data_IF_447231166036
#
_entry.id   IF_447231166036
#
_cell.length_a   1.000
_cell.length_b   1.000
_cell.length_c   1.000
_cell.angle_alpha   90.00
_cell.angle_beta   90.00
_cell.angle_gamma   90.00
#
_symmetry.space_group_name_H-M   'P 1'
#
loop_
_entity.id
_entity.type
_entity.pdbx_description
1 polymer ?
#
# COMPACT_ATOMS: atom_id res chain seq x y z
N UNK A 1 -35.98 2.49 -57.78
CA UNK A 1 -35.53 3.41 -57.69
C UNK A 1 -34.58 3.72 -56.25
N UNK A 2 -33.64 4.53 -57.15
CA UNK A 2 -32.57 5.14 -55.82
C UNK A 2 -31.64 3.66 -55.12
N UNK A 3 -30.39 3.56 -55.04
CA UNK A 3 -29.28 4.08 -55.21
C UNK A 3 -27.79 4.02 -55.05
N UNK A 4 -26.67 3.38 -55.93
CA UNK A 4 -25.21 4.01 -55.92
C UNK A 4 -24.38 2.89 -54.53
N UNK A 5 -23.23 3.21 -54.64
CA UNK A 5 -22.28 3.18 -55.93
C UNK A 5 -20.77 2.68 -55.43
N UNK A 6 -20.14 1.38 -56.50
CA UNK A 6 -18.74 1.16 -56.13
C UNK A 6 -17.65 2.13 -55.53
N UNK A 7 -16.82 2.12 -54.80
CA UNK A 7 -15.23 2.93 -54.80
C UNK A 7 -14.24 1.42 -54.49
N UNK A 8 -12.95 1.99 -55.40
CA UNK A 8 -11.82 0.69 -55.86
C UNK A 8 -10.83 1.10 -54.72
N UNK A 9 -9.71 0.10 -54.97
CA UNK A 9 -8.58 0.44 -54.56
C UNK A 9 -8.23 -0.23 -53.20
N UNK A 10 -6.80 -1.26 -52.37
CA UNK A 10 -5.50 -1.20 -52.96
C UNK A 10 -5.23 -2.76 -52.44
N UNK A 11 -4.52 -3.03 -53.35
CA UNK A 11 -3.61 -3.97 -53.23
C UNK A 11 -2.92 -5.10 -52.20
N UNK A 12 -3.18 -6.72 -52.39
CA UNK A 12 -2.65 -7.64 -51.75
C UNK A 12 -1.30 -7.84 -52.12
N UNK A 13 -0.63 -7.80 -51.89
CA UNK A 13 1.01 -8.45 -52.52
C UNK A 13 1.09 -9.86 -52.28
N UNK A 14 1.32 -10.66 -52.92
CA UNK A 14 1.21 -12.06 -52.91
C UNK A 14 2.91 -12.25 -53.33
N UNK A 15 3.51 -12.85 -52.36
CA UNK A 15 5.13 -13.61 -52.97
C UNK A 15 5.25 -14.46 -51.87
N UNK A 16 5.27 -15.85 -52.41
CA UNK A 16 5.79 -17.03 -52.84
C UNK A 16 6.62 -17.94 -51.80
N UNK A 17 5.50 -18.59 -50.98
CA UNK A 17 6.70 -19.99 -50.02
C UNK A 17 7.41 -20.76 -51.21
N UNK A 18 8.77 -20.84 -50.88
CA UNK A 18 9.19 -21.70 -51.24
C UNK A 18 9.83 -22.76 -50.29
N UNK A 19 8.51 -23.79 -51.39
CA UNK A 19 9.32 -25.66 -50.58
C UNK A 19 10.57 -26.01 -50.58
N UNK A 20 11.58 -25.98 -49.35
CA UNK A 20 12.34 -27.03 -49.20
C UNK A 20 11.54 -27.88 -48.41
N UNK A 21 11.45 -29.08 -48.67
CA UNK A 21 11.27 -30.26 -48.43
C UNK A 21 12.60 -30.88 -47.22
N UNK A 22 12.77 -30.87 -46.13
CA UNK A 22 13.45 -31.48 -45.84
C UNK A 22 13.92 -32.09 -44.31
N UNK A 23 13.05 -33.16 -43.86
CA UNK A 23 13.28 -34.47 -42.72
C UNK A 23 12.70 -33.96 -41.67
N UNK A 24 11.99 -34.06 -41.29
CA UNK A 24 10.60 -34.64 -39.54
C UNK A 24 11.97 -35.50 -38.47
N UNK A 25 12.67 -34.17 -38.00
CA UNK A 25 13.00 -34.51 -36.28
C UNK A 25 12.25 -33.55 -35.42
N UNK A 26 11.70 -34.84 -34.43
CA UNK A 26 10.51 -34.63 -33.70
C UNK A 26 11.44 -33.94 -32.43
N UNK A 27 11.54 -32.60 -32.51
CA UNK A 27 11.76 -31.99 -30.85
C UNK A 27 10.82 -30.52 -30.80
N UNK A 28 10.34 -31.24 -29.68
CA UNK A 28 9.14 -30.59 -29.07
C UNK A 28 9.75 -28.81 -28.80
N UNK A 29 8.63 -27.78 -28.89
CA UNK A 29 9.24 -26.29 -28.63
C UNK A 29 9.50 -26.51 -27.34
N UNK A 30 10.59 -25.88 -26.94
CA UNK A 30 11.54 -25.55 -25.82
C UNK A 30 10.53 -24.23 -25.37
N UNK A 31 9.95 -23.83 -24.76
CA UNK A 31 9.25 -22.82 -24.43
C UNK A 31 9.93 -21.78 -23.76
N UNK A 32 10.72 -21.03 -24.60
CA UNK A 32 11.14 -19.72 -24.30
C UNK A 32 10.79 -19.24 -22.91
N UNK A 33 11.43 -19.23 -21.97
CA UNK A 33 11.14 -19.13 -20.26
C UNK A 33 11.25 -17.31 -20.61
N UNK A 34 9.91 -16.95 -20.27
CA UNK A 34 10.10 -15.32 -20.13
C UNK A 34 10.89 -14.79 -19.05
N UNK A 35 12.19 -13.76 -19.13
CA UNK A 35 12.93 -13.67 -18.52
C UNK A 35 12.45 -12.69 -17.22
N UNK A 36 11.52 -12.47 -16.39
CA UNK A 36 10.88 -11.68 -15.69
C UNK A 36 9.88 -12.67 -14.50
N UNK A 37 10.47 -13.93 -14.25
CA UNK A 37 10.05 -14.41 -12.93
C UNK A 37 11.25 -13.63 -11.89
N UNK A 38 11.14 -12.80 -11.10
CA UNK A 38 11.48 -12.41 -10.10
C UNK A 38 11.39 -13.39 -9.50
N UNK A 39 11.54 -14.78 -9.26
CA UNK A 39 11.35 -15.48 -7.88
C UNK A 39 12.60 -15.27 -6.59
N UNK A 40 11.51 -14.67 -6.25
CA UNK A 40 11.47 -14.25 -4.32
C UNK A 40 12.20 -16.08 -3.55
N UNK A 41 13.52 -15.99 -4.51
CA UNK A 41 14.11 -17.17 -3.96
C UNK A 41 14.21 -17.27 -2.41
N UNK A 42 13.88 -18.28 -1.75
CA UNK A 42 14.27 -18.24 -0.10
C UNK A 42 16.09 -18.21 0.18
N UNK A 43 16.27 -16.74 0.71
CA UNK A 43 18.05 -16.92 0.82
C UNK A 43 18.27 -18.19 1.59
N UNK A 44 17.51 -18.99 2.35
CA UNK A 44 17.77 -19.40 3.41
C UNK A 44 17.65 -21.04 2.65
N UNK A 45 17.24 -21.00 1.37
CA UNK A 45 17.68 -22.12 0.43
C UNK A 45 19.13 -22.17 -0.29
N UNK A 46 19.64 -21.03 -0.11
CA UNK A 46 21.18 -21.15 -1.09
C UNK A 46 22.23 -21.86 0.16
N UNK A 47 21.57 -22.34 1.02
CA UNK A 47 22.87 -22.96 1.92
C UNK A 47 22.47 -24.33 2.34
N UNK A 48 22.84 -25.12 2.58
CA UNK A 48 23.02 -27.04 2.99
C UNK A 48 22.18 -26.74 4.12
N UNK A 49 20.97 -28.17 4.68
CA UNK A 49 20.05 -27.57 5.59
C UNK A 49 20.84 -27.65 6.92
N UNK A 50 22.29 -28.40 7.02
CA UNK A 50 22.90 -28.30 8.40
C UNK A 50 23.13 -26.91 8.73
N UNK A 51 24.24 -26.02 7.69
CA UNK A 51 25.01 -24.99 7.56
C UNK A 51 23.47 -23.89 8.60
N UNK A 52 22.43 -24.12 7.69
CA UNK A 52 20.94 -22.73 8.25
C UNK A 52 20.85 -23.35 9.45
N UNK A 53 20.99 -24.53 10.03
CA UNK A 53 20.69 -24.64 11.40
C UNK A 53 21.56 -24.15 12.60
N UNK A 54 23.11 -24.33 11.88
CA UNK A 54 24.11 -24.03 12.22
C UNK A 54 24.15 -21.87 12.56
N UNK A 55 23.95 -21.60 11.35
CA UNK A 55 23.71 -20.26 11.58
C UNK A 55 23.01 -19.25 12.05
N UNK A 56 21.64 -19.77 12.19
CA UNK A 56 20.43 -19.65 12.83
C UNK A 56 21.32 -19.98 14.80
N UNK A 57 21.48 -21.37 14.79
CA UNK A 57 22.00 -21.17 16.46
C UNK A 57 23.20 -20.42 16.54
N UNK A 58 23.86 -19.77 15.56
CA UNK A 58 24.95 -18.71 15.81
C UNK A 58 24.71 -17.73 15.85
N UNK A 59 23.33 -17.16 15.44
CA UNK A 59 22.65 -16.20 14.89
C UNK A 59 22.08 -15.61 16.92
N UNK A 60 21.37 -16.82 17.26
CA UNK A 60 20.88 -16.41 18.56
C UNK A 60 21.56 -16.46 19.54
N UNK A 61 23.02 -17.26 19.71
CA UNK A 61 23.52 -17.00 20.69
C UNK A 61 24.33 -15.92 20.53
N UNK A 62 24.68 -15.33 19.43
CA UNK A 62 25.28 -13.67 19.48
C UNK A 62 24.86 -12.52 19.53
N UNK A 63 22.89 -12.92 19.94
CA UNK A 63 22.25 -11.92 20.12
C UNK A 63 21.50 -12.44 21.58
N UNK A 64 22.29 -12.98 22.25
CA UNK A 64 21.98 -13.35 23.69
C UNK A 64 20.65 -14.31 23.86
N UNK A 65 20.03 -14.73 23.33
CA UNK A 65 18.96 -15.75 23.08
C UNK A 65 19.95 -17.54 23.29
N UNK A 66 20.93 -17.45 24.05
CA UNK A 66 21.45 -18.73 23.79
C UNK A 66 20.40 -20.28 24.28
N UNK A 67 19.52 -20.10 25.38
CA UNK A 67 18.81 -20.97 25.91
C UNK A 67 17.84 -21.56 24.47
N UNK A 68 17.53 -20.28 23.64
CA UNK A 68 16.50 -20.62 22.40
C UNK A 68 17.29 -21.16 21.13
N UNK A 69 18.14 -21.75 21.01
CA UNK A 69 19.59 -21.93 19.95
C UNK A 69 18.91 -22.80 19.08
N UNK A 70 18.28 -24.23 19.92
CA UNK A 70 18.17 -24.69 19.02
C UNK A 70 16.38 -25.00 18.45
N UNK A 71 15.81 -23.77 19.03
CA UNK A 71 14.36 -23.44 18.38
C UNK A 71 14.72 -22.39 17.38
N UNK A 72 15.34 -21.77 17.74
CA UNK A 72 15.92 -20.94 16.08
C UNK A 72 16.06 -21.49 15.04
N UNK A 73 17.21 -23.07 14.87
CA UNK A 73 17.90 -24.16 14.41
C UNK A 73 16.67 -24.92 13.65
N UNK A 74 15.86 -24.94 14.63
CA UNK A 74 14.50 -25.81 13.76
C UNK A 74 13.67 -24.83 13.16
N UNK A 75 13.27 -23.48 13.83
CA UNK A 75 12.67 -22.61 13.03
C UNK A 75 13.20 -22.46 11.86
N UNK A 76 14.46 -21.98 11.63
CA UNK A 76 15.28 -22.06 10.54
C UNK A 76 14.60 -22.91 8.90
N UNK A 77 14.55 -24.15 9.83
CA UNK A 77 14.43 -25.21 8.64
C UNK A 77 13.00 -25.19 8.35
N UNK A 78 11.79 -24.81 8.77
CA UNK A 78 10.77 -24.52 8.93
C UNK A 78 10.58 -23.14 7.77
N UNK A 79 11.62 -22.70 7.92
CA UNK A 79 11.27 -20.95 7.41
C UNK A 79 12.07 -21.03 5.97
N UNK A 80 12.95 -21.77 5.99
CA UNK A 80 13.76 -22.70 4.37
C UNK A 80 12.54 -23.25 3.71
N UNK A 81 11.64 -24.28 4.13
CA UNK A 81 10.33 -24.78 3.27
C UNK A 81 9.27 -24.85 4.30
N UNK A 82 8.87 -23.61 3.79
CA UNK A 82 7.41 -23.35 4.59
C UNK A 82 6.00 -23.76 4.03
N UNK A 83 6.52 -24.84 3.22
CA UNK A 83 5.16 -25.96 2.47
C UNK A 83 5.34 -27.75 2.88
N UNK A 84 6.42 -27.17 3.24
CA UNK A 84 6.73 -28.65 3.21
C UNK A 84 7.83 -28.83 5.02
N UNK A 85 6.82 -28.35 6.12
CA UNK A 85 7.47 -28.36 7.35
C UNK A 85 7.76 -29.44 7.81
N UNK A 86 6.13 -30.38 7.35
CA UNK A 86 5.80 -31.71 7.64
C UNK A 86 6.72 -32.75 7.64
N UNK A 87 7.96 -32.72 6.75
CA UNK A 87 9.01 -33.51 6.20
C UNK A 87 10.02 -33.40 7.13
N UNK A 88 10.07 -32.52 8.18
CA UNK A 88 11.63 -32.46 9.06
C UNK A 88 11.17 -32.73 9.73
N UNK A 89 12.11 -33.70 10.40
CA UNK A 89 12.49 -35.08 11.54
C UNK A 89 12.99 -34.64 12.52
N UNK A 90 12.86 -33.25 13.02
CA UNK A 90 13.47 -32.41 14.55
C UNK A 90 12.29 -31.68 15.09
N UNK A 91 10.95 -31.58 14.68
CA UNK A 91 9.65 -31.04 15.15
C UNK A 91 8.96 -31.65 16.00
N UNK A 92 8.92 -31.40 17.34
CA UNK A 92 7.99 -32.38 18.16
C UNK A 92 6.30 -32.04 17.67
N UNK A 93 5.59 -33.01 18.18
CA UNK A 93 4.29 -32.86 17.66
C UNK A 93 3.29 -31.84 17.71
N UNK A 94 3.55 -31.05 18.94
CA UNK A 94 3.04 -29.56 19.69
C UNK A 94 3.83 -28.76 18.29
N UNK A 95 4.59 -28.63 18.21
CA UNK A 95 4.94 -27.14 17.28
C UNK A 95 4.33 -27.46 15.85
N UNK A 96 4.45 -29.06 15.31
CA UNK A 96 3.93 -29.61 14.07
C UNK A 96 2.34 -28.91 14.17
N UNK A 97 1.74 -29.40 15.34
CA UNK A 97 -0.13 -29.21 15.47
C UNK A 97 0.22 -27.47 15.24
N UNK A 98 1.03 -26.92 16.19
CA UNK A 98 1.25 -25.42 16.19
C UNK A 98 1.14 -24.67 14.54
N UNK A 99 2.09 -25.26 13.79
CA UNK A 99 2.28 -25.01 12.31
C UNK A 99 0.77 -25.23 11.34
N UNK A 100 0.21 -26.47 11.88
CA UNK A 100 -0.53 -26.87 10.92
C UNK A 100 -1.84 -25.99 11.44
N UNK A 101 -2.15 -25.51 12.84
CA UNK A 101 -3.01 -24.35 13.30
C UNK A 101 -2.95 -23.37 12.72
N UNK A 102 -1.78 -22.45 12.35
CA UNK A 102 -1.25 -21.39 11.88
C UNK A 102 -1.75 -21.20 10.13
N UNK A 103 -1.30 -22.18 9.61
CA UNK A 103 -1.64 -22.39 8.05
C UNK A 103 -3.15 -22.50 7.71
N UNK A 104 -4.10 -23.48 8.63
CA UNK A 104 -5.53 -23.41 8.84
C UNK A 104 -6.32 -22.36 8.86
N UNK A 105 -5.62 -21.47 9.85
CA UNK A 105 -6.31 -20.43 10.80
C UNK A 105 -5.59 -18.89 10.20
N UNK A 106 -5.29 -18.82 9.35
CA UNK A 106 -4.34 -17.68 8.54
C UNK A 106 -5.33 -15.94 9.43
N UNK A 107 -6.20 -16.39 10.11
CA UNK A 107 -6.76 -14.61 10.44
C UNK A 107 -6.57 -14.95 11.75
N UNK A 108 -6.34 -15.52 12.48
CA UNK A 108 -6.19 -15.67 14.33
C UNK A 108 -4.93 -15.23 14.12
N UNK A 109 -5.28 -13.88 14.39
CA UNK A 109 -3.55 -13.02 14.87
C UNK A 109 -3.88 -12.08 16.27
N UNK A 110 -2.35 -12.07 16.63
CA UNK A 110 -2.04 -11.23 18.24
C UNK A 110 -3.36 -10.04 18.20
N UNK A 111 -3.59 -9.88 19.25
CA UNK A 111 -4.66 -8.58 19.74
C UNK A 111 -3.99 -7.25 19.06
N UNK A 112 -2.84 -7.37 19.12
CA UNK A 112 -2.13 -5.98 18.87
C UNK A 112 -2.40 -6.13 17.25
N UNK A 113 -2.57 -7.08 16.37
CA UNK A 113 -3.09 -6.62 14.90
C UNK A 113 -4.02 -6.19 14.71
N UNK A 114 -5.45 -7.03 15.77
CA UNK A 114 -6.95 -6.42 15.29
C UNK A 114 -6.73 -4.78 15.98
N UNK A 115 -5.80 -4.51 16.77
CA UNK A 115 -5.98 -2.63 17.46
C UNK A 115 -5.76 -2.03 15.99
N UNK A 116 -4.30 -2.62 15.42
CA UNK A 116 -3.36 -2.12 14.20
C UNK A 116 -5.04 -1.88 13.18
N UNK A 117 -5.65 -2.81 12.78
CA UNK A 117 -6.84 -2.91 11.67
C UNK A 117 -8.00 -1.44 12.17
N UNK A 118 -8.19 -1.86 13.55
CA UNK A 118 -9.19 -0.52 14.46
C UNK A 118 -8.34 0.92 14.03
N UNK A 119 -7.43 1.12 14.51
CA UNK A 119 -6.73 2.33 14.18
C UNK A 119 -6.35 3.26 12.78
N UNK A 120 -6.30 1.85 12.14
CA UNK A 120 -6.60 2.26 10.36
C UNK A 120 -7.81 2.84 9.99
N UNK A 121 -8.62 1.72 10.62
CA UNK A 121 -10.18 1.89 10.34
C UNK A 121 -10.32 3.64 10.53
N UNK A 122 -10.14 4.13 11.56
CA UNK A 122 -10.63 5.22 12.37
C UNK A 122 -9.43 6.14 11.94
N UNK A 123 -8.33 6.10 11.37
CA UNK A 123 -7.37 6.55 10.67
C UNK A 123 -8.03 7.29 9.11
N UNK A 124 -8.25 6.26 8.75
CA UNK A 124 -9.14 6.22 7.53
C UNK A 124 -10.34 7.04 7.34
N UNK A 125 -11.77 7.06 8.12
CA UNK A 125 -12.38 7.37 8.50
C UNK A 125 -12.39 8.71 8.39
N UNK A 126 -11.71 9.36 9.57
CA UNK A 126 -11.22 10.90 9.46
C UNK A 126 -10.84 11.23 8.42
N UNK A 127 -10.02 10.83 7.63
CA UNK A 127 -9.92 11.54 6.38
C UNK A 127 -11.23 11.60 5.50
N UNK A 128 -11.87 10.77 5.47
CA UNK A 128 -12.98 10.42 4.49
C UNK A 128 -13.86 11.59 4.70
N UNK A 129 -14.20 11.97 6.15
CA UNK A 129 -14.77 12.87 6.91
C UNK A 129 -14.27 13.64 6.76
N UNK A 130 -12.65 14.63 6.54
CA UNK A 130 -12.61 15.94 6.10
C UNK A 130 -12.65 16.53 4.69
N UNK A 131 -12.49 15.09 3.77
CA UNK A 131 -12.45 15.69 2.10
C UNK A 131 -14.20 15.77 1.86
N UNK A 132 -14.77 14.99 2.42
CA UNK A 132 -16.26 15.09 2.54
C UNK A 132 -16.75 16.42 3.03
N UNK A 133 -16.50 16.34 4.03
CA UNK A 133 -16.95 18.07 5.30
C UNK A 133 -16.49 19.09 3.99
N UNK A 134 -15.08 19.12 3.22
CA UNK A 134 -14.39 20.27 2.33
C UNK A 134 -15.68 19.95 0.95
N UNK A 135 -15.74 18.92 0.70
CA UNK A 135 -16.95 19.19 -0.15
C UNK A 135 -17.70 19.50 -0.19
N UNK A 136 -18.50 19.18 0.78
CA UNK A 136 -19.33 20.07 1.34
C UNK A 136 -19.75 21.69 1.64
N UNK A 137 -18.77 21.61 2.24
CA UNK A 137 -18.19 23.10 2.05
C UNK A 137 -18.82 23.79 1.18
N UNK A 138 -17.71 23.63 0.01
CA UNK A 138 -17.71 24.04 -1.45
C UNK A 138 -18.92 24.17 -1.80
N UNK A 139 -19.95 23.45 -1.86
CA UNK A 139 -21.41 24.18 -1.88
C UNK A 139 -22.24 25.40 -1.18
N UNK A 140 -21.56 25.89 0.01
CA UNK A 140 -22.59 27.09 0.51
C UNK A 140 -21.49 27.88 0.66
N UNK A 141 -20.36 27.54 0.94
CA UNK A 141 -18.87 29.11 1.31
C UNK A 141 -19.06 30.05 -0.04
N UNK A 142 -19.25 29.70 -1.01
CA UNK A 142 -19.44 30.85 -2.27
C UNK A 142 -20.40 31.76 -2.17
N UNK A 143 -21.48 31.41 -1.34
CA UNK A 143 -22.65 32.36 -1.37
C UNK A 143 -22.59 32.97 -0.32
N UNK A 144 -22.13 32.18 1.02
CA UNK A 144 -22.13 33.13 2.10
C UNK A 144 -20.63 33.79 1.95
N UNK A 145 -19.85 33.67 1.90
CA UNK A 145 -18.81 34.94 1.34
C UNK A 145 -18.57 35.41 0.45
N UNK A 146 -20.29 35.50 -0.60
CA UNK A 146 -20.41 36.73 -1.45
C UNK A 146 -19.50 36.22 -2.86
N UNK A 147 -18.72 35.25 -2.98
CA UNK A 147 -17.94 34.83 -3.73
C UNK A 147 -18.72 33.53 -4.83
N UNK A 148 -20.26 33.81 -5.06
CA UNK A 148 -20.84 32.72 -5.52
C UNK A 148 -21.42 33.35 -7.32
N UNK A 149 -20.71 34.60 -7.43
CA UNK A 149 -21.34 34.98 -8.99
C UNK A 149 -20.94 34.30 -9.74
N UNK A 150 -21.28 34.24 -10.81
CA UNK A 150 -20.82 33.57 -12.08
C UNK A 150 -19.05 34.27 -12.44
N UNK A 151 -18.57 34.91 -12.06
CA UNK A 151 -17.53 35.72 -12.42
C UNK A 151 -16.18 35.42 -12.70
N UNK A 152 -15.37 35.26 -13.27
CA UNK A 152 -14.34 34.38 -13.81
C UNK A 152 -12.94 34.81 -12.11
N UNK A 153 -13.24 35.62 -11.83
CA UNK A 153 -12.62 36.13 -10.67
C UNK A 153 -13.43 35.44 -9.61
N UNK A 154 -14.12 34.94 -8.63
CA UNK A 154 -15.10 33.90 -8.08
C UNK A 154 -14.87 32.75 -8.37
N UNK A 155 -14.97 32.53 -9.74
CA UNK A 155 -14.55 30.90 -10.05
C UNK A 155 -12.67 30.49 -9.78
N UNK A 156 -11.93 31.69 -10.23
CA UNK A 156 -10.50 31.26 -9.75
C UNK A 156 -10.41 30.98 -8.27
N UNK A 157 -10.85 32.05 -7.43
CA UNK A 157 -11.00 31.76 -5.79
C UNK A 157 -11.41 30.67 -5.47
N UNK A 158 -12.96 30.03 -5.87
CA UNK A 158 -13.10 29.11 -5.16
C UNK A 158 -12.16 27.63 -5.90
N UNK A 159 -12.02 27.23 -7.38
CA UNK A 159 -10.95 26.71 -7.50
C UNK A 159 -9.44 27.29 -6.53
N UNK A 160 -9.25 27.82 -6.55
CA UNK A 160 -7.77 27.83 -5.41
C UNK A 160 -7.57 27.45 -4.21
N UNK A 161 -9.18 27.79 -3.70
CA UNK A 161 -9.43 27.17 -2.12
C UNK A 161 -9.75 25.77 -2.25
N UNK A 162 -9.98 25.41 -3.08
CA UNK A 162 -10.35 23.89 -3.38
C UNK A 162 -8.98 22.85 -3.34
N UNK A 163 -8.37 23.45 -4.67
CA UNK A 163 -6.70 22.86 -5.23
C UNK A 163 -5.88 22.67 -4.16
N UNK A 164 -5.83 23.93 -3.30
CA UNK A 164 -4.82 24.33 -1.99
C UNK A 164 -4.80 22.73 -1.63
N UNK A 165 -5.46 22.56 -1.03
CA UNK A 165 -5.62 21.06 -0.38
C UNK A 165 -4.62 19.79 -0.69
N UNK A 166 -4.92 19.49 -2.21
CA UNK A 166 -3.78 18.96 -2.98
C UNK A 166 -2.65 19.32 -3.38
N UNK A 167 -2.79 20.34 -3.68
CA UNK A 167 -1.38 20.47 -3.97
C UNK A 167 -0.37 21.01 -2.55
N UNK A 168 -1.19 21.12 -1.64
CA UNK A 168 0.31 21.08 -0.11
C UNK A 168 0.49 19.82 0.24
N UNK A 169 -0.91 19.11 0.17
CA UNK A 169 -0.55 17.86 0.47
C UNK A 169 0.83 16.46 -0.43
N UNK A 170 0.76 16.95 -1.72
CA UNK A 170 1.56 16.54 -2.40
C UNK A 170 3.06 17.58 -2.68
N UNK A 171 3.02 18.77 -2.39
CA UNK A 171 4.19 18.92 -2.91
C UNK A 171 4.49 19.08 -1.23
N UNK A 172 4.27 19.92 -0.29
CA UNK A 172 4.66 20.15 1.29
C UNK A 172 4.61 19.33 2.02
N UNK A 173 3.77 17.92 1.95
CA UNK A 173 3.32 17.09 2.74
C UNK A 173 4.73 15.71 2.39
N UNK A 174 4.85 15.94 1.59
CA UNK A 174 5.61 15.29 1.26
C UNK A 174 7.28 15.45 1.67
N UNK A 175 7.51 16.63 1.24
CA UNK A 175 8.98 16.96 1.90
C UNK A 175 8.67 17.03 3.62
N UNK A 176 7.60 17.48 3.71
CA UNK A 176 7.94 17.86 5.81
C UNK A 176 7.73 16.18 6.43
N UNK A 177 6.72 15.01 5.78
CA UNK A 177 6.74 13.64 6.53
C UNK A 177 8.43 12.93 6.24
N UNK A 178 9.36 13.53 6.16
CA UNK A 178 10.73 12.66 6.12
C UNK A 178 11.26 13.73 7.55
N UNK A 179 11.37 14.43 7.22
CA UNK A 179 12.14 15.35 8.80
C UNK A 179 10.85 15.04 9.75
N UNK A 180 9.81 14.72 9.98
CA UNK A 180 8.62 14.22 10.78
C UNK A 180 8.96 13.07 11.95
N UNK A 181 8.97 12.16 10.47
CA UNK A 181 8.97 10.97 10.98
C UNK A 181 10.58 10.61 11.39
N UNK A 182 11.83 11.22 11.11
CA UNK A 182 12.83 11.26 11.93
C UNK A 182 12.90 11.88 13.40
N UNK A 183 12.24 13.15 13.41
CA UNK A 183 12.62 13.55 15.31
C UNK A 183 11.60 12.91 15.80
N UNK A 184 10.17 12.56 15.48
CA UNK A 184 8.98 12.06 16.43
C UNK A 184 8.59 10.84 16.40
N UNK A 185 9.34 10.24 15.30
CA UNK A 185 9.00 8.82 15.33
C UNK A 185 8.07 8.59 14.35
N UNK A 186 7.55 7.40 13.70
CA UNK A 186 5.79 7.13 13.42
C UNK A 186 4.58 7.53 13.92
N UNK A 187 4.71 6.76 15.26
CA UNK A 187 3.50 7.05 16.09
C UNK A 187 3.56 8.40 16.81
N UNK A 188 4.67 9.41 16.79
CA UNK A 188 4.32 10.95 17.35
C UNK A 188 4.07 11.37 16.20
N UNK A 189 4.36 11.37 14.55
CA UNK A 189 4.00 11.87 13.48
C UNK A 189 2.33 11.41 13.12
N UNK A 190 1.68 10.59 13.49
CA UNK A 190 0.54 9.80 13.23
C UNK A 190 -0.30 10.87 14.64
N UNK A 191 0.42 10.90 15.75
CA UNK A 191 -0.70 11.84 16.84
C UNK A 191 -0.70 13.17 16.25
N UNK A 192 0.24 13.92 15.93
CA UNK A 192 0.73 15.05 15.20
C UNK A 192 -0.28 15.49 14.46
N UNK A 193 -0.17 14.95 13.27
CA UNK A 193 -1.26 15.04 12.41
C UNK A 193 -2.64 14.40 12.41
N UNK A 194 -2.97 13.65 13.02
CA UNK A 194 -4.41 13.72 13.51
C UNK A 194 -5.20 14.55 14.77
N UNK A 195 -4.22 15.49 15.45
CA UNK A 195 -3.79 16.50 16.00
C UNK A 195 -4.56 18.38 14.88
N UNK A 196 -3.73 17.51 14.77
CA UNK A 196 -3.97 18.75 13.76
C UNK A 196 -4.78 18.67 12.54
N UNK A 197 -5.33 17.12 12.07
CA UNK A 197 -6.60 17.09 11.12
C UNK A 197 -8.36 17.45 11.93
N UNK A 198 -8.35 17.29 13.38
CA UNK A 198 -9.01 17.52 14.32
C UNK A 198 -9.34 19.06 14.36
N UNK A 199 -8.06 19.91 14.70
CA UNK A 199 -8.27 21.30 15.01
C UNK A 199 -8.24 22.03 13.39
N UNK A 200 -8.21 21.75 12.07
CA UNK A 200 -8.23 22.70 11.28
C UNK A 200 -9.69 22.23 10.72
N UNK A 201 -10.43 21.50 10.50
CA UNK A 201 -12.03 21.42 10.62
C UNK A 201 -12.92 22.73 11.59
N UNK A 202 -12.46 22.39 13.07
CA UNK A 202 -12.76 23.48 14.05
C UNK A 202 -12.53 24.96 13.52
N UNK A 203 -11.16 24.95 13.21
CA UNK A 203 -10.74 26.19 12.87
C UNK A 203 -11.58 26.92 11.62
N UNK A 204 -11.49 25.78 10.79
CA UNK A 204 -12.62 25.89 9.46
C UNK A 204 -14.15 26.27 9.68
N UNK A 205 -14.29 26.20 10.12
CA UNK A 205 -15.84 26.29 11.06
C UNK A 205 -16.20 27.75 11.49
N UNK A 206 -14.76 28.59 12.17
CA UNK A 206 -15.09 30.22 12.51
C UNK A 206 -14.40 31.37 11.87
N UNK A 207 -14.28 30.57 10.36
CA UNK A 207 -13.34 31.15 9.32
C UNK A 207 -14.59 31.83 8.79
N UNK A 208 -14.44 33.12 9.12
CA UNK A 208 -15.53 34.06 8.40
C UNK A 208 -15.27 35.14 7.08
N UNK A 209 -14.18 34.51 6.56
CA UNK A 209 -13.70 34.91 5.19
C UNK A 209 -13.19 34.05 4.39
N UNK A 210 -12.97 34.35 3.19
CA UNK A 210 -12.47 33.08 2.02
C UNK A 210 -11.25 32.78 2.68
N UNK A 211 -10.03 33.95 2.48
CA UNK A 211 -8.62 33.33 3.29
C UNK A 211 -8.59 32.61 4.36
N UNK A 212 -9.49 33.12 5.01
CA UNK A 212 -9.43 31.99 6.85
C UNK A 212 -9.49 31.05 6.48
N UNK A 213 -10.66 30.57 5.42
CA UNK A 213 -10.73 29.21 4.64
C UNK A 213 -9.80 28.45 4.42
N UNK A 214 -9.19 29.76 3.52
CA UNK A 214 -7.59 29.11 2.34
C UNK A 214 -6.67 28.79 3.62
N UNK A 215 -6.27 29.41 4.11
CA UNK A 215 -5.44 29.06 5.45
C UNK A 215 -5.39 28.05 6.37
N UNK A 216 -6.88 27.69 6.60
CA UNK A 216 -7.31 26.23 7.16
C UNK A 216 -6.72 25.16 6.39
N UNK A 217 -7.69 25.19 5.28
CA UNK A 217 -7.36 24.47 3.88
C UNK A 217 -6.01 23.59 3.57
N UNK A 218 -5.06 24.80 3.75
CA UNK A 218 -3.64 24.70 3.43
C UNK A 218 -3.29 24.18 4.78
N UNK A 219 -3.00 24.34 6.00
CA UNK A 219 -2.68 23.79 7.11
C UNK A 219 -3.22 22.09 7.14
N UNK A 220 -4.35 22.25 6.78
CA UNK A 220 -4.94 20.86 6.58
C UNK A 220 -4.52 19.90 5.73
N UNK A 221 -3.93 20.12 4.53
CA UNK A 221 -3.57 19.34 3.20
C UNK A 221 -2.63 18.89 3.76
N UNK A 222 -1.38 19.91 4.42
CA UNK A 222 0.00 19.46 4.83
C UNK A 222 -0.69 17.99 5.89
N UNK A 223 -1.14 18.08 6.71
CA UNK A 223 -1.60 17.01 7.69
C UNK A 223 -2.08 15.86 7.11
N UNK A 224 -2.84 16.26 5.40
CA UNK A 224 -3.42 14.99 4.59
C UNK A 224 -1.95 14.10 4.24
N UNK A 225 -1.35 15.24 3.56
CA UNK A 225 -0.06 14.55 3.30
C UNK A 225 0.58 13.71 3.83
N UNK A 226 1.24 14.27 5.11
CA UNK A 226 1.98 13.39 6.31
C UNK A 226 1.48 12.33 6.55
N UNK A 227 -0.29 12.63 7.25
CA UNK A 227 -0.80 10.69 7.31
C UNK A 227 -0.70 10.04 6.45
N UNK A 228 -0.84 10.31 4.92
CA UNK A 228 -1.19 9.71 3.85
C UNK A 228 -0.15 8.56 3.47
N UNK A 229 1.08 9.17 3.73
CA UNK A 229 2.64 9.21 3.60
C UNK A 229 3.09 8.11 5.18
N UNK A 230 2.84 8.22 6.12
CA UNK A 230 3.47 7.41 7.15
C UNK A 230 2.45 6.31 7.73
N UNK A 231 1.27 6.10 7.44
CA UNK A 231 0.03 5.26 8.43
C UNK A 231 0.34 4.29 7.26
N UNK A 232 0.37 3.80 6.22
CA UNK A 232 0.40 2.74 5.24
C UNK A 232 1.31 2.22 5.86
N UNK A 233 2.65 2.68 5.59
CA UNK A 233 4.04 2.27 5.55
C UNK A 233 4.33 1.68 7.98
N UNK A 234 3.63 2.50 8.71
CA UNK A 234 3.32 1.93 9.74
C UNK A 234 2.38 0.77 10.01
N UNK A 235 1.41 0.79 9.40
CA UNK A 235 0.69 -0.56 9.24
C UNK A 235 1.40 -1.60 8.31
N UNK A 236 2.62 -1.38 7.19
CA UNK A 236 3.11 -2.01 7.01
C UNK A 236 3.96 -2.48 7.75
N UNK A 237 4.56 -2.01 8.77
CA UNK A 237 5.67 -2.42 9.93
C UNK A 237 4.87 -3.40 10.90
N UNK A 238 3.60 -2.90 11.17
CA UNK A 238 3.18 -3.74 12.16
C UNK A 238 2.66 -5.11 11.67
N UNK A 239 2.35 -5.20 10.33
CA UNK A 239 1.82 -6.16 9.93
C UNK A 239 2.52 -7.61 10.34
N UNK A 240 2.22 -8.73 10.26
CA UNK A 240 2.90 -9.69 9.94
C UNK A 240 2.78 -10.08 8.65
N UNK A 241 4.34 -10.71 7.93
CA UNK A 241 4.38 -10.75 6.67
C UNK A 241 3.53 -11.51 5.54
N UNK A 242 2.39 -12.37 5.79
CA UNK A 242 1.97 -13.39 5.72
C UNK A 242 0.51 -12.14 5.06
N UNK A 243 -0.42 -11.12 5.93
CA UNK A 243 -1.17 -9.99 5.77
C UNK A 243 -0.87 -8.62 5.18
N UNK A 244 0.54 -8.43 5.40
CA UNK A 244 0.96 -6.70 5.23
C UNK A 244 0.30 -6.26 4.09
N UNK A 245 0.43 -7.05 2.79
CA UNK A 245 -0.18 -6.86 1.42
C UNK A 245 -1.60 -6.19 1.72
N UNK A 246 -2.14 -7.22 2.51
CA UNK A 246 -3.88 -6.93 2.76
C UNK A 246 -4.17 -6.12 4.05
N UNK A 247 -3.16 -6.13 4.61
CA UNK A 247 -3.79 -4.62 5.44
C UNK A 247 -3.00 -3.58 4.82
N UNK A 248 -2.03 -2.92 4.48
CA UNK A 248 -1.78 -2.35 2.64
C UNK A 248 -3.20 -1.70 2.14
N UNK A 249 -3.38 -2.89 1.80
CA UNK A 249 -4.89 -2.83 0.66
C UNK A 249 -6.16 -2.29 1.99
N UNK A 250 -6.35 -2.83 2.52
CA UNK A 250 -7.31 -2.24 3.77
C UNK A 250 -7.25 -0.96 3.52
N UNK A 251 -6.04 -0.73 4.01
CA UNK A 251 -6.35 1.25 3.98
C UNK A 251 -6.96 1.69 3.00
N UNK A 252 -6.31 1.69 2.51
CA UNK A 252 -6.67 1.98 0.52
C UNK A 252 -7.93 2.05 0.00
N UNK A 253 -9.06 0.72 0.82
CA UNK A 253 -10.23 0.58 0.57
C UNK A 253 -10.85 1.25 1.34
N UNK A 254 -10.58 1.27 2.49
CA UNK A 254 -11.20 2.07 3.74
C UNK A 254 -11.23 4.28 3.08
N UNK A 255 -10.10 4.61 2.54
CA UNK A 255 -10.18 6.03 2.01
C UNK A 255 -11.22 5.67 1.13
N UNK A 256 -11.30 4.28 -0.19
CA UNK A 256 -11.97 4.78 -1.62
C UNK A 256 -13.19 4.65 -0.73
N UNK A 257 -13.43 3.79 0.41
CA UNK A 257 -15.41 3.98 0.55
C UNK A 257 -15.86 4.40 1.15
N UNK A 258 -15.30 6.06 1.69
CA UNK A 258 -15.14 7.14 2.01
C UNK A 258 -15.13 8.48 1.45
N UNK A 259 -14.68 8.51 0.33
CA UNK A 259 -14.74 9.24 -0.78
C UNK A 259 -15.99 9.29 -1.30
#
# INVERSE_FOLDING_TARGET
>A
MTEKTTFSDVDYTSHKENTKETTIHDEAPQRQASVALNIVDNPLRRTNKEQTVLDARTFAESHGMADDAALFGRAALVARDPERFETIPDLTEEERAALIYERDHKWHGPKMLWYSIGLCAIGAATQGWDQTGSNGANLSFPEEFGIGTKSAYDTWIVGLVNSIIFLTAGLIGAFIVDPLNKYLGRRGEIFLTAACLTATPIGSGFAQSWQGLFAARFIMGIGIGAKNATVPIYSAEMAPARIRGALVMFWQLWVVIEC
#
